data_IF_798088090677
#
_entry.id   IF_798088090677
#
_cell.length_a   1.000
_cell.length_b   1.000
_cell.length_c   1.000
_cell.angle_alpha   90.00
_cell.angle_beta   90.00
_cell.angle_gamma   90.00
#
_symmetry.space_group_name_H-M   'P 1'
#
loop_
_entity.id
_entity.type
_entity.pdbx_description
1 polymer ?
#
# COMPACT_ATOMS: atom_id res chain seq x y z
N UNK A 1 7.85 22.72 -21.38
CA UNK A 1 7.57 21.49 -21.35
C UNK A 1 7.34 20.57 -21.04
N UNK A 2 5.64 20.83 -20.56
CA UNK A 2 5.52 20.18 -19.37
C UNK A 2 4.94 18.92 -19.47
N UNK A 3 5.41 18.11 -18.63
CA UNK A 3 5.08 16.16 -18.71
C UNK A 3 4.07 16.57 -17.71
N UNK A 4 2.89 15.89 -18.65
CA UNK A 4 1.44 15.47 -17.78
C UNK A 4 2.05 14.38 -16.97
N UNK A 5 2.49 13.93 -15.79
CA UNK A 5 2.51 12.80 -15.07
C UNK A 5 1.28 12.75 -14.58
N UNK A 6 0.60 12.25 -15.42
CA UNK A 6 -0.88 11.68 -14.98
C UNK A 6 -1.07 10.84 -14.00
N UNK A 7 -1.62 11.30 -12.73
CA UNK A 7 -1.62 10.55 -11.40
C UNK A 7 -2.76 9.37 -11.64
N UNK A 8 -2.11 8.60 -11.97
CA UNK A 8 -2.68 7.06 -12.20
C UNK A 8 -2.93 6.37 -10.60
N UNK A 9 -4.72 6.21 -10.34
CA UNK A 9 -5.10 5.18 -9.19
C UNK A 9 -5.20 3.79 -9.76
N UNK A 10 -4.69 3.25 -8.69
CA UNK A 10 -3.97 1.31 -9.00
C UNK A 10 -5.42 0.74 -8.87
N UNK A 11 -6.25 1.10 -7.95
CA UNK A 11 -7.37 0.80 -7.98
C UNK A 11 -8.41 0.88 -8.95
N UNK A 12 -8.21 2.29 -9.99
CA UNK A 12 -9.05 2.42 -11.35
C UNK A 12 -8.15 1.56 -12.22
N UNK A 13 -6.98 1.31 -11.94
CA UNK A 13 -6.21 0.04 -13.35
C UNK A 13 -6.54 -1.47 -12.59
N UNK A 14 -7.79 -1.71 -11.71
CA UNK A 14 -8.17 -2.84 -11.28
C UNK A 14 -6.96 -3.55 -10.56
N UNK A 15 -6.00 -3.13 -10.03
CA UNK A 15 -5.33 -3.27 -9.23
C UNK A 15 -5.46 -3.29 -7.85
N UNK A 16 -5.33 -4.09 -6.74
CA UNK A 16 -4.90 -4.13 -5.66
C UNK A 16 -2.87 -4.37 -5.13
N UNK A 17 -3.19 -3.93 -4.00
CA UNK A 17 -1.60 -3.66 -3.90
C UNK A 17 -1.01 -4.82 -3.21
N UNK A 18 -1.80 -5.02 -1.98
CA UNK A 18 -1.41 -5.75 -0.96
C UNK A 18 -0.62 -5.99 -0.40
N UNK A 19 0.71 -4.84 0.08
CA UNK A 19 1.77 -5.24 0.55
C UNK A 19 2.26 -3.17 0.77
N UNK A 20 1.19 -2.49 1.65
CA UNK A 20 1.01 -1.30 1.87
C UNK A 20 1.99 -1.32 2.94
N UNK A 21 3.69 -0.50 3.31
CA UNK A 21 4.01 -0.03 3.90
C UNK A 21 4.76 0.89 3.58
N UNK A 22 5.36 1.60 5.14
CA UNK A 22 6.63 2.78 4.49
C UNK A 22 7.56 2.55 4.09
N UNK A 23 8.28 1.76 3.50
CA UNK A 23 9.33 1.21 2.79
C UNK A 23 8.85 1.11 1.34
N UNK A 24 8.36 0.64 0.86
CA UNK A 24 7.22 1.11 -0.60
C UNK A 24 6.36 2.42 -0.91
N UNK A 25 7.37 3.65 0.01
CA UNK A 25 7.01 4.60 -0.58
C UNK A 25 8.15 5.47 -0.29
N UNK A 26 8.26 6.14 -1.48
CA UNK A 26 9.35 7.18 -1.74
C UNK A 26 8.57 8.66 -2.41
N UNK A 27 9.60 9.85 -1.33
CA UNK A 27 9.37 11.35 -2.07
C UNK A 27 10.00 11.54 -3.04
N UNK A 28 9.40 12.44 -4.28
CA UNK A 28 10.02 12.63 -5.25
C UNK A 28 11.26 13.72 -4.62
N UNK A 29 12.18 14.27 -5.77
CA UNK A 29 13.20 15.55 -5.41
C UNK A 29 13.02 16.58 -6.30
N UNK A 30 12.75 17.51 -5.74
CA UNK A 30 13.34 18.89 -6.44
C UNK A 30 11.74 19.86 -6.60
N UNK A 31 11.13 19.94 -8.23
CA UNK A 31 9.80 20.22 -8.27
C UNK A 31 8.66 19.17 -7.56
N UNK A 32 9.45 17.54 -7.91
CA UNK A 32 8.44 16.89 -7.08
C UNK A 32 8.11 16.36 -5.55
N UNK A 33 8.97 16.82 -4.89
CA UNK A 33 9.02 16.90 -3.30
C UNK A 33 7.48 17.11 -2.84
N UNK A 34 6.28 16.78 -3.05
CA UNK A 34 5.16 16.92 -2.75
C UNK A 34 4.52 15.50 -3.39
N UNK A 35 4.83 15.04 -3.78
CA UNK A 35 4.36 13.42 -4.49
C UNK A 35 5.17 12.42 -3.59
N UNK A 36 4.18 11.72 -3.42
CA UNK A 36 4.55 10.44 -3.09
C UNK A 36 4.63 9.34 -3.77
N UNK A 37 5.23 8.38 -4.34
CA UNK A 37 5.78 7.16 -4.80
C UNK A 37 5.61 5.99 -4.42
N UNK A 38 4.73 5.61 -4.87
CA UNK A 38 4.43 3.63 -4.45
C UNK A 38 4.93 3.28 -5.54
N UNK A 39 5.99 2.24 -4.74
CA UNK A 39 6.81 1.45 -5.71
C UNK A 39 6.99 -0.10 -4.88
N UNK A 40 7.46 -0.94 -5.67
CA UNK A 40 7.13 -2.61 -5.38
C UNK A 40 5.87 -3.27 -5.43
N UNK A 41 5.76 -3.48 -6.68
CA UNK A 41 3.99 -4.45 -7.31
C UNK A 41 4.73 -5.84 -7.12
N UNK A 42 5.27 -6.20 -6.67
CA UNK A 42 5.67 -8.28 -6.02
C UNK A 42 4.72 -8.65 -5.77
N UNK A 43 3.73 -8.33 -5.22
CA UNK A 43 2.46 -8.90 -4.46
C UNK A 43 1.33 -8.32 -5.34
N UNK A 44 1.32 -7.21 -5.77
CA UNK A 44 -0.08 -6.66 -6.68
C UNK A 44 -0.61 -7.77 -6.98
N UNK A 45 -1.86 -7.41 -7.42
CA UNK A 45 -2.77 -9.08 -8.07
C UNK A 45 -4.07 -7.95 -8.66
N UNK A 46 -4.44 -8.63 -9.74
CA UNK A 46 -6.06 -8.00 -10.04
C UNK A 46 -6.98 -8.27 -9.48
N UNK A 47 -7.90 -7.62 -9.09
CA UNK A 47 -9.31 -7.65 -8.37
C UNK A 47 -10.30 -8.00 -9.34
N UNK A 48 -10.70 -7.29 -10.28
CA UNK A 48 -11.26 -7.56 -11.55
C UNK A 48 -10.47 -7.91 -12.54
N UNK A 49 -11.69 -9.10 -13.31
CA UNK A 49 -11.27 -9.17 -14.90
C UNK A 49 -10.99 -8.08 -15.59
N UNK A 50 -9.95 -8.18 -16.83
CA UNK A 50 -9.87 -7.25 -17.55
C UNK A 50 -11.10 -7.24 -18.78
N UNK A 51 -11.59 -8.57 -18.84
CA UNK A 51 -12.57 -9.04 -19.92
C UNK A 51 -13.66 -8.63 -19.81
N UNK A 52 -14.33 -8.45 -18.89
CA UNK A 52 -15.44 -8.78 -18.21
C UNK A 52 -15.92 -7.45 -16.94
N UNK A 53 -14.58 -7.22 -16.28
CA UNK A 53 -15.04 -6.34 -15.72
C UNK A 53 -15.24 -6.88 -14.18
N UNK A 54 -15.70 -7.98 -13.78
CA UNK A 54 -16.11 -8.62 -12.46
C UNK A 54 -15.14 -8.33 -11.42
N UNK A 55 -15.72 -8.78 -10.41
CA UNK A 55 -14.85 -8.63 -9.17
C UNK A 55 -14.48 -10.03 -8.93
N UNK A 56 -13.29 -10.44 -8.76
CA UNK A 56 -12.26 -11.70 -8.04
C UNK A 56 -13.56 -12.23 -6.91
N UNK A 57 -13.79 -13.50 -6.89
CA UNK A 57 -14.85 -13.97 -5.96
C UNK A 57 -14.14 -14.37 -4.86
N UNK A 58 -14.67 -13.75 -3.52
CA UNK A 58 -14.50 -13.68 -1.82
C UNK A 58 -14.01 -15.44 -1.42
N UNK A 59 -12.46 -15.77 -1.08
CA UNK A 59 -11.98 -17.25 -0.66
C UNK A 59 -11.43 -16.82 0.71
N UNK A 60 -11.61 -18.15 1.34
CA UNK A 60 -10.78 -17.83 2.58
C UNK A 60 -9.83 -19.24 2.98
N UNK A 61 -9.00 -19.04 3.78
CA UNK A 61 -8.13 -20.04 4.23
C UNK A 61 -6.60 -19.66 3.41
N UNK A 62 -6.71 -18.62 2.89
CA UNK A 62 -5.19 -18.16 2.02
C UNK A 62 -4.68 -18.06 3.19
N UNK A 63 -3.10 -18.51 2.39
CA UNK A 63 -2.12 -17.50 3.35
C UNK A 63 -1.79 -16.03 3.58
N UNK A 64 -1.73 -15.44 4.88
CA UNK A 64 -1.44 -14.03 4.67
C UNK A 64 -0.33 -13.96 4.23
N UNK A 65 -0.46 -12.89 3.23
CA UNK A 65 0.73 -12.05 2.43
C UNK A 65 0.89 -10.52 2.84
N UNK A 66 2.06 -10.20 2.60
CA UNK A 66 2.61 -8.95 2.73
C UNK A 66 2.86 -8.61 4.27
N UNK A 67 3.35 -7.25 4.84
CA UNK A 67 3.76 -6.99 6.32
C UNK A 67 2.84 -6.91 7.37
N UNK A 68 3.38 -7.87 8.13
CA UNK A 68 2.31 -7.83 8.95
C UNK A 68 1.56 -6.69 10.03
N UNK A 69 2.57 -5.95 10.56
CA UNK A 69 2.37 -4.62 11.24
C UNK A 69 1.26 -3.70 10.21
N UNK A 70 1.56 -3.82 8.79
CA UNK A 70 0.39 -3.27 7.96
C UNK A 70 -0.76 -4.26 7.62
N UNK A 71 -0.98 -5.25 7.65
CA UNK A 71 -1.77 -5.89 7.41
C UNK A 71 -3.39 -5.74 7.82
N UNK A 72 -4.36 -5.52 6.96
CA UNK A 72 -5.72 -5.73 7.58
C UNK A 72 -6.27 -7.14 8.67
N UNK A 73 -7.52 -6.97 9.18
CA UNK A 73 -7.59 -8.24 9.78
C UNK A 73 -7.76 -9.42 9.05
N UNK A 74 -8.92 -8.65 7.63
CA UNK A 74 -9.09 -10.14 6.41
C UNK A 74 -7.41 -10.93 6.64
N UNK A 75 -6.86 -10.56 6.29
CA UNK A 75 -5.15 -11.18 6.30
C UNK A 75 -5.04 -11.76 6.96
N UNK A 76 -5.18 -11.50 8.09
CA UNK A 76 -5.15 -12.01 9.17
C UNK A 76 -5.81 -13.55 9.59
N UNK A 77 -7.07 -13.33 9.30
CA UNK A 77 -8.18 -14.50 9.39
C UNK A 77 -7.98 -15.02 7.63
N UNK A 78 -7.43 -15.16 6.74
CA UNK A 78 -7.19 -16.07 5.80
C UNK A 78 -8.03 -15.54 4.71
N UNK A 79 -8.52 -14.15 4.35
CA UNK A 79 -9.62 -14.15 3.80
C UNK A 79 -8.96 -13.23 2.23
N UNK A 80 -9.52 -13.17 1.35
CA UNK A 80 -9.42 -12.82 -0.07
C UNK A 80 -9.30 -11.17 0.44
N UNK A 81 -7.86 -10.46 0.01
CA UNK A 81 -7.73 -9.37 -0.30
C UNK A 81 -8.30 -8.51 -1.42
N UNK A 82 -9.37 -7.31 -0.98
CA UNK A 82 -9.45 -6.52 -2.11
C UNK A 82 -9.23 -5.38 -1.46
N UNK A 83 -9.94 -4.05 -2.49
CA UNK A 83 -9.49 -3.00 -2.08
C UNK A 83 -9.67 -1.97 -0.50
N UNK A 84 -10.91 -2.80 0.02
CA UNK A 84 -10.76 -1.93 1.52
C UNK A 84 -9.17 -2.45 2.03
N UNK A 85 -8.67 -3.42 1.91
CA UNK A 85 -7.36 -4.25 2.86
C UNK A 85 -6.30 -3.04 2.35
N UNK A 86 -5.80 -2.53 1.39
CA UNK A 86 -5.01 -1.73 1.18
C UNK A 86 -5.13 -0.25 1.69
N UNK A 87 -6.54 -0.02 1.84
CA UNK A 87 -6.82 1.46 2.50
C UNK A 87 -6.49 1.23 4.12
N UNK A 88 -6.89 0.06 4.45
CA UNK A 88 -6.79 -0.41 5.96
C UNK A 88 -5.33 -0.44 6.14
N UNK A 89 -4.78 -0.66 5.46
CA UNK A 89 -3.14 -0.96 5.59
C UNK A 89 -2.85 0.15 5.82
N UNK A 90 -3.19 1.31 4.57
CA UNK A 90 -2.49 2.75 4.60
C UNK A 90 -3.21 3.53 5.85
N UNK A 91 -4.53 3.34 6.55
CA UNK A 91 -4.29 3.64 7.82
C UNK A 91 -3.54 3.31 8.77
N UNK A 92 -2.89 2.10 8.75
CA UNK A 92 -1.92 1.74 9.73
C UNK A 92 -0.80 2.39 9.46
N UNK A 93 -0.05 2.65 8.10
CA UNK A 93 1.00 3.26 7.61
C UNK A 93 0.84 4.57 8.45
N UNK A 94 -0.22 5.38 8.31
CA UNK A 94 -0.55 6.78 8.62
C UNK A 94 -0.03 6.61 10.07
N UNK A 95 -1.06 6.10 10.68
CA UNK A 95 -0.68 5.77 12.40
C UNK A 95 0.68 5.61 12.84
N UNK A 96 1.41 4.86 12.36
CA UNK A 96 2.41 3.89 12.57
C UNK A 96 3.95 4.93 12.67
N UNK A 97 3.71 5.82 11.54
CA UNK A 97 4.35 6.57 11.17
C UNK A 97 5.44 7.80 12.12
N UNK A 98 3.97 8.60 12.82
CA UNK A 98 4.82 9.47 13.66
C UNK A 98 5.39 8.51 15.12
N UNK A 99 5.10 7.78 15.46
CA UNK A 99 5.42 6.82 16.30
C UNK A 99 6.47 6.39 15.84
N UNK A 100 7.15 5.81 14.93
CA UNK A 100 8.54 5.09 14.35
C UNK A 100 9.55 6.86 14.16
N UNK A 101 9.04 7.65 13.60
CA UNK A 101 9.73 9.20 13.37
C UNK A 101 10.20 9.31 14.91
N UNK A 102 8.96 9.08 16.30
CA UNK A 102 9.09 9.89 17.36
C UNK A 102 10.55 8.97 17.85
N UNK A 103 10.77 7.59 17.84
CA UNK A 103 11.40 6.42 18.10
C UNK A 103 12.92 6.69 17.80
N UNK A 104 13.22 7.04 16.35
CA UNK A 104 14.06 7.37 15.92
C UNK A 104 15.03 8.55 16.06
N UNK A 105 14.15 9.10 16.61
CA UNK A 105 14.82 10.70 16.41
C UNK A 105 15.28 10.76 18.22
N UNK A 106 14.69 10.27 19.06
CA UNK A 106 15.65 9.59 20.83
C UNK A 106 16.89 8.56 20.39
N UNK A 107 16.82 7.67 19.48
CA UNK A 107 17.84 7.24 19.25
C UNK A 107 19.15 7.52 18.34
N UNK A 108 18.85 9.14 17.43
CA UNK A 108 20.04 9.58 16.80
C UNK A 108 19.88 11.12 17.78
N UNK A 109 19.30 11.48 18.64
CA UNK A 109 19.76 12.88 19.09
C UNK A 109 20.89 12.36 20.13
N UNK A 110 21.08 11.42 20.59
CA UNK A 110 21.92 11.43 21.89
C UNK A 110 23.56 11.08 21.09
N UNK A 111 23.49 11.44 19.75
CA UNK A 111 24.99 10.89 18.83
C UNK A 111 25.38 12.54 18.61
#
# INVERSE_FOLDING_TARGET
MMTHQSRVCSHSRGVILRDIKPRNFAIGAGRRCGIAYLFDFGLAKLFVDPANRAHIPFREGLVGLGTVRCASANVHFGREQGRRDDIEGLGYVLLLLPREASVARHLYAER
#
